data_IF_993833872430
#
_entry.id   IF_993833872430
#
_cell.length_a   1.000
_cell.length_b   1.000
_cell.length_c   1.000
_cell.angle_alpha   90.00
_cell.angle_beta   90.00
_cell.angle_gamma   90.00
#
_symmetry.space_group_name_H-M   'P 1'
#
loop_
_entity.id
_entity.type
_entity.pdbx_description
1 polymer ?
#
# COMPACT_ATOMS: atom_id res chain seq x y z
N UNK A 1 -6.86 -28.42 -29.57
CA UNK A 1 -6.91 -27.16 -29.36
C UNK A 1 -6.55 -26.36 -28.02
N UNK A 2 -6.13 -27.70 -26.92
CA UNK A 2 -5.14 -27.36 -25.83
C UNK A 2 -3.91 -27.49 -26.62
N UNK A 3 -3.45 -28.05 -27.34
CA UNK A 3 -2.03 -28.21 -27.81
C UNK A 3 -1.82 -26.90 -28.05
N UNK A 4 -2.56 -26.10 -29.13
CA UNK A 4 -1.79 -24.55 -29.65
C UNK A 4 -1.79 -23.65 -28.25
N UNK A 5 -2.90 -23.68 -27.35
CA UNK A 5 -2.35 -22.67 -26.27
C UNK A 5 -1.05 -23.49 -25.25
N UNK A 6 -0.90 -24.48 -25.37
CA UNK A 6 0.20 -24.72 -24.33
C UNK A 6 1.29 -24.66 -25.05
N UNK A 7 1.36 -24.34 -26.73
CA UNK A 7 2.71 -23.72 -27.62
C UNK A 7 3.39 -22.51 -27.50
N UNK A 8 1.68 -21.74 -27.53
CA UNK A 8 1.85 -20.07 -27.16
C UNK A 8 2.43 -19.90 -25.30
N UNK A 9 1.94 -20.62 -24.84
CA UNK A 9 2.15 -20.23 -23.01
C UNK A 9 3.71 -20.78 -22.54
N UNK A 10 4.48 -21.83 -23.87
CA UNK A 10 5.15 -22.40 -23.57
C UNK A 10 6.52 -20.97 -23.80
N UNK A 11 6.15 -20.08 -24.52
CA UNK A 11 7.52 -18.84 -25.20
C UNK A 11 8.57 -19.40 -26.34
N UNK A 12 8.54 -21.22 -26.19
CA UNK A 12 9.42 -21.48 -27.55
C UNK A 12 8.90 -21.75 -28.80
N UNK A 13 7.75 -20.59 -29.51
CA UNK A 13 7.29 -20.40 -30.30
C UNK A 13 7.27 -19.09 -30.68
N UNK A 14 7.97 -18.61 -32.46
CA UNK A 14 7.70 -17.56 -32.34
C UNK A 14 6.65 -17.35 -33.28
N UNK A 15 5.73 -16.57 -32.61
CA UNK A 15 4.27 -16.74 -33.49
C UNK A 15 4.08 -15.11 -33.98
N UNK A 16 3.72 -15.04 -35.40
CA UNK A 16 3.25 -13.35 -35.99
C UNK A 16 1.79 -13.83 -35.80
N UNK A 17 0.78 -12.25 -35.20
CA UNK A 17 -0.17 -11.96 -35.27
C UNK A 17 -0.73 -11.01 -35.90
N UNK A 18 -1.43 -11.36 -36.80
CA UNK A 18 -2.12 -10.20 -37.15
C UNK A 18 -3.50 -10.15 -36.73
N UNK A 19 -3.60 -8.20 -36.38
CA UNK A 19 -4.43 -7.49 -35.83
C UNK A 19 -4.87 -6.53 -36.62
N UNK A 20 -6.09 -6.04 -36.06
CA UNK A 20 -6.23 -4.34 -36.72
C UNK A 20 -6.14 -3.45 -35.92
N UNK A 21 -5.88 -2.27 -36.30
CA UNK A 21 -5.65 -1.00 -35.29
C UNK A 21 -6.20 -0.82 -34.17
N UNK A 22 -7.70 -1.06 -34.31
CA UNK A 22 -9.02 -1.24 -33.32
C UNK A 22 -8.64 -2.08 -31.69
N UNK A 23 -8.03 -3.28 -32.63
CA UNK A 23 -7.73 -4.28 -31.85
C UNK A 23 -6.32 -4.27 -30.73
N UNK A 24 -5.35 -3.76 -31.69
CA UNK A 24 -4.10 -3.49 -30.96
C UNK A 24 -4.40 -1.59 -29.93
N UNK A 25 -4.90 -1.32 -30.10
CA UNK A 25 -5.87 0.14 -29.36
C UNK A 25 -6.01 -0.59 -28.07
N UNK A 26 -6.92 -1.23 -27.99
CA UNK A 26 -8.02 -2.37 -26.85
C UNK A 26 -6.89 -2.63 -26.59
N UNK A 27 -6.37 -3.98 -26.97
CA UNK A 27 -4.82 -4.37 -25.66
C UNK A 27 -3.97 -3.32 -25.26
N UNK A 28 -3.79 -2.60 -25.80
CA UNK A 28 -2.40 -1.55 -25.01
C UNK A 28 -3.60 -0.76 -23.79
N UNK A 29 -4.70 -0.44 -24.28
CA UNK A 29 -5.82 0.14 -22.96
C UNK A 29 -6.25 -0.50 -21.75
N UNK A 30 -6.13 -2.18 -22.26
CA UNK A 30 -5.98 -3.06 -21.19
C UNK A 30 -5.13 -3.38 -20.61
N UNK A 31 -3.42 -3.29 -21.22
CA UNK A 31 -2.62 -3.41 -20.60
C UNK A 31 -2.29 -2.97 -19.77
N UNK A 32 -2.48 -1.41 -20.00
CA UNK A 32 -2.40 0.20 -19.21
C UNK A 32 -3.32 0.16 -17.71
N UNK A 33 -4.73 -0.42 -18.02
CA UNK A 33 -5.37 -0.52 -17.02
C UNK A 33 -5.18 -1.37 -16.12
N UNK A 34 -4.84 -2.90 -16.57
CA UNK A 34 -4.59 -3.54 -15.59
C UNK A 34 -2.84 -3.49 -14.71
N UNK A 35 -2.07 -2.37 -15.50
CA UNK A 35 -0.86 -1.93 -14.49
C UNK A 35 -1.58 -0.79 -14.12
N UNK A 36 -2.54 -0.13 -13.99
CA UNK A 36 -2.83 1.05 -13.06
C UNK A 36 -3.77 0.05 -12.39
N UNK A 37 -4.20 -0.73 -12.14
CA UNK A 37 -5.53 -1.58 -10.87
C UNK A 37 -4.19 -2.47 -10.60
N UNK A 38 -3.59 -2.86 -10.78
CA UNK A 38 -2.27 -3.64 -9.95
C UNK A 38 -1.43 -2.99 -9.18
N UNK A 39 -1.39 -1.70 -9.62
CA UNK A 39 -0.16 -0.43 -8.83
C UNK A 39 -1.39 0.17 -8.25
N UNK A 40 -2.89 0.43 -8.52
CA UNK A 40 -3.55 1.20 -7.39
C UNK A 40 -4.01 -0.09 -5.98
N UNK A 41 -3.79 -1.36 -6.62
CA UNK A 41 -4.17 -2.16 -5.66
C UNK A 41 -2.86 -2.34 -4.51
N UNK A 42 -2.11 -1.89 -5.01
CA UNK A 42 -0.27 -1.98 -4.51
C UNK A 42 -0.70 -0.46 -3.15
N UNK A 43 -1.04 0.16 -3.81
CA UNK A 43 -0.95 1.51 -3.36
C UNK A 43 -2.23 1.95 -2.08
N UNK A 44 -3.37 1.10 -2.58
CA UNK A 44 -4.12 1.01 -1.39
C UNK A 44 -3.91 -0.06 -0.29
N UNK A 45 -3.52 -0.94 -0.37
CA UNK A 45 -2.76 -1.63 0.34
C UNK A 45 -2.16 -0.75 1.14
N UNK A 46 -1.31 0.58 0.45
CA UNK A 46 0.20 0.80 1.24
C UNK A 46 -1.03 2.23 1.74
N UNK A 47 -2.34 2.76 1.11
CA UNK A 47 -3.27 3.86 2.10
C UNK A 47 -3.95 3.22 3.02
N UNK A 48 -4.27 1.88 2.86
CA UNK A 48 -4.98 1.53 4.51
C UNK A 48 -3.60 1.69 5.48
N UNK A 49 -2.98 2.66 6.11
CA UNK A 49 -1.71 2.87 6.85
C UNK A 49 -2.85 2.76 8.04
N UNK A 50 -2.27 1.44 9.16
CA UNK A 50 -3.32 1.31 10.35
C UNK A 50 -3.26 2.00 11.36
N UNK A 51 -4.20 2.40 11.60
CA UNK A 51 -4.56 3.30 12.62
C UNK A 51 -4.44 2.69 13.99
N UNK A 52 -3.26 3.32 14.79
CA UNK A 52 -3.35 2.87 16.34
C UNK A 52 -4.16 3.86 17.37
N UNK A 53 -5.11 3.23 18.25
CA UNK A 53 -5.84 3.79 19.10
C UNK A 53 -4.37 4.24 20.22
N UNK A 54 -4.98 5.45 21.02
CA UNK A 54 -4.24 5.79 22.52
C UNK A 54 -4.11 4.47 23.07
N UNK A 55 -4.82 3.45 23.18
CA UNK A 55 -4.49 2.33 24.27
C UNK A 55 -3.61 1.92 23.91
N UNK A 56 -3.36 1.21 22.41
CA UNK A 56 -2.17 0.65 21.86
C UNK A 56 -1.12 1.49 21.83
N UNK A 57 -0.96 2.47 21.27
CA UNK A 57 0.43 3.11 21.97
C UNK A 57 0.77 3.23 23.06
N UNK A 58 0.16 3.31 24.23
CA UNK A 58 0.31 3.38 25.15
C UNK A 58 1.34 2.03 26.08
N UNK A 59 0.28 0.82 25.66
CA UNK A 59 1.29 -0.85 25.79
C UNK A 59 2.05 -0.67 24.99
N UNK A 60 2.24 -0.40 23.88
CA UNK A 60 3.49 -0.40 23.14
C UNK A 60 4.52 0.38 23.38
N UNK A 61 4.83 1.66 23.86
CA UNK A 61 5.65 2.76 24.36
C UNK A 61 5.84 2.44 25.93
N UNK A 62 5.01 1.69 26.29
CA UNK A 62 4.94 1.66 28.48
C UNK A 62 5.14 2.65 28.69
N UNK A 63 3.73 3.46 28.62
CA UNK A 63 3.81 5.30 28.57
C UNK A 63 2.78 5.73 28.99
N UNK A 64 2.17 6.90 29.95
CA UNK A 64 0.91 7.61 30.37
C UNK A 64 0.55 8.31 29.88
N UNK A 65 -0.82 8.43 29.68
CA UNK A 65 -1.59 9.70 28.83
C UNK A 65 -1.06 11.02 29.05
N UNK A 66 0.11 11.31 29.94
CA UNK A 66 0.13 12.68 30.39
C UNK A 66 1.61 12.65 29.62
N UNK A 67 2.32 11.74 29.57
CA UNK A 67 3.64 11.43 28.25
C UNK A 67 2.77 11.52 27.10
N UNK A 68 2.05 10.90 26.30
CA UNK A 68 1.43 11.02 25.19
C UNK A 68 1.03 12.63 24.91
N UNK A 69 0.24 13.50 25.83
CA UNK A 69 0.10 14.77 25.87
C UNK A 69 1.02 15.73 25.17
N UNK A 70 2.19 15.44 26.13
CA UNK A 70 3.74 16.24 25.84
C UNK A 70 4.34 15.90 24.79
N UNK A 71 4.14 14.24 24.23
CA UNK A 71 4.89 14.39 22.87
C UNK A 71 4.31 14.66 22.19
N UNK A 72 2.58 15.02 21.98
CA UNK A 72 1.95 15.42 20.81
C UNK A 72 2.47 17.58 20.98
N UNK A 73 2.49 17.91 21.89
CA UNK A 73 3.19 19.69 22.01
C UNK A 73 4.99 19.62 21.66
N UNK A 74 5.59 18.57 22.23
CA UNK A 74 6.73 18.37 21.67
C UNK A 74 6.66 17.98 20.17
N UNK A 75 5.89 17.70 19.29
CA UNK A 75 6.07 17.25 17.75
C UNK A 75 6.89 16.20 17.66
N UNK A 76 7.22 14.89 18.62
CA UNK A 76 7.87 13.81 18.71
C UNK A 76 6.77 12.47 18.22
N UNK A 77 5.35 12.51 18.60
CA UNK A 77 4.58 11.67 17.96
C UNK A 77 3.18 12.47 17.85
N UNK A 78 2.44 12.41 16.60
CA UNK A 78 1.71 13.22 16.18
C UNK A 78 0.28 12.84 15.71
N UNK A 79 -0.40 12.90 16.65
CA UNK A 79 -1.94 12.06 16.81
C UNK A 79 -2.91 13.18 15.47
N UNK A 80 -3.97 12.10 15.01
CA UNK A 80 -4.91 12.41 13.86
C UNK A 80 -6.34 12.26 15.19
N UNK A 81 -6.92 13.64 15.28
CA UNK A 81 -8.23 13.48 15.75
C UNK A 81 -9.11 13.36 14.85
N UNK A 82 -10.24 12.10 14.90
CA UNK A 82 -11.60 11.88 13.83
C UNK A 82 -12.15 12.05 15.29
N UNK A 83 -13.25 12.66 15.20
CA UNK A 83 -14.16 13.08 16.02
C UNK A 83 -13.75 13.28 17.79
N UNK A 84 -14.39 12.15 18.43
CA UNK A 84 -13.89 12.01 19.88
C UNK A 84 -13.17 11.04 20.21
N UNK A 85 -12.44 10.51 19.14
CA UNK A 85 -11.19 9.36 19.05
C UNK A 85 -9.96 10.00 18.62
N UNK A 86 -8.41 9.88 19.53
CA UNK A 86 -7.41 10.24 19.53
C UNK A 86 -7.03 8.97 18.62
N UNK A 87 -6.30 9.10 17.22
CA UNK A 87 -5.69 7.83 16.50
C UNK A 87 -4.19 8.24 15.95
N UNK A 88 -3.41 6.83 16.19
CA UNK A 88 -2.27 7.38 15.70
C UNK A 88 -1.66 6.84 14.21
N UNK A 89 -1.17 7.10 13.28
CA UNK A 89 -0.85 6.50 12.19
C UNK A 89 0.06 5.63 12.82
N UNK A 90 0.55 4.69 11.52
CA UNK A 90 1.35 3.40 12.55
C UNK A 90 3.17 4.32 12.08
N UNK A 91 3.25 4.78 10.49
CA UNK A 91 4.14 5.70 10.57
C UNK A 91 4.83 6.62 11.21
N UNK A 92 3.53 7.18 12.39
CA UNK A 92 4.40 8.31 13.28
C UNK A 92 4.63 7.63 14.02
N UNK A 93 4.04 6.23 14.74
CA UNK A 93 4.18 5.41 16.03
C UNK A 93 5.54 4.71 15.35
N UNK A 94 6.09 4.23 14.72
CA UNK A 94 7.39 3.66 14.13
C UNK A 94 8.52 4.82 14.01
N UNK A 95 7.98 5.83 13.51
CA UNK A 95 9.30 7.14 13.83
C UNK A 95 9.67 7.54 14.76
N UNK A 96 8.64 7.39 15.57
CA UNK A 96 9.07 8.15 17.70
C UNK A 96 9.66 6.77 18.03
N UNK A 97 9.09 5.13 17.25
CA UNK A 97 10.78 4.22 17.68
C UNK A 97 12.03 3.99 17.35
N UNK A 98 12.25 5.22 16.71
CA UNK A 98 13.63 5.38 15.56
C UNK A 98 13.65 4.49 14.50
N UNK A 99 12.54 3.94 14.34
CA UNK A 99 12.64 2.97 12.93
C UNK A 99 12.62 3.65 11.72
N UNK A 100 13.32 4.32 11.52
CA UNK A 100 13.64 5.36 9.84
C UNK A 100 14.17 3.87 8.62
N UNK A 101 13.20 3.73 8.43
CA UNK A 101 13.01 3.02 7.38
C UNK A 101 13.49 1.29 7.55
N UNK A 102 12.64 0.71 8.19
CA UNK A 102 12.67 -1.10 7.65
C UNK A 102 11.01 -0.73 6.51
N UNK A 103 11.86 -0.34 5.57
CA UNK A 103 11.21 -1.38 4.03
C UNK A 103 11.76 -2.62 3.56
N UNK A 104 10.39 -3.43 4.25
CA UNK A 104 10.42 -4.80 4.01
C UNK A 104 8.89 -5.12 3.00
#
# INVERSE_FOLDING_TARGET
MEDLFNILSEGKAHVRVEMDAADLKAFSDELIRRAKDELGSMVEAARKERMLSKAEVKELFGVCDATLWHWDRKGILKPVKTGNKVLYPEYEVRKALGQRNQIL
#
